data_IF_376010726293
#
_entry.id   IF_376010726293
#
_cell.length_a   1.000
_cell.length_b   1.000
_cell.length_c   1.000
_cell.angle_alpha   90.00
_cell.angle_beta   90.00
_cell.angle_gamma   90.00
#
_symmetry.space_group_name_H-M   'P 1'
#
loop_
_entity.id
_entity.type
_entity.pdbx_description
1 polymer ?
#
# COMPACT_ATOMS: atom_id res chain seq x y z
N UNK A 1 16.53 5.17 48.93
CA UNK A 1 15.90 5.09 47.71
C UNK A 1 15.23 5.94 47.07
N UNK A 2 15.69 6.19 45.80
CA UNK A 2 15.25 6.87 44.99
C UNK A 2 14.20 6.19 44.29
N UNK A 3 12.91 6.38 43.92
CA UNK A 3 11.79 5.78 43.30
C UNK A 3 12.09 5.55 41.80
N UNK A 4 13.10 3.96 41.13
CA UNK A 4 12.68 3.47 40.38
C UNK A 4 11.89 3.39 39.01
N UNK A 5 10.44 3.55 39.66
CA UNK A 5 9.07 3.77 39.13
C UNK A 5 9.70 4.90 38.40
N UNK A 6 9.49 6.00 38.50
CA UNK A 6 9.63 7.70 38.11
C UNK A 6 10.78 7.61 36.86
N UNK A 7 11.73 6.96 37.32
CA UNK A 7 12.88 6.72 35.79
C UNK A 7 12.74 5.62 34.65
N UNK A 8 11.49 4.82 34.94
CA UNK A 8 11.22 3.77 33.97
C UNK A 8 10.58 4.87 33.01
N UNK A 9 9.12 5.34 33.59
CA UNK A 9 8.07 6.33 33.62
C UNK A 9 8.66 7.56 32.59
N UNK A 10 9.81 7.85 32.80
CA UNK A 10 10.74 8.72 32.33
C UNK A 10 11.91 8.59 31.07
N UNK A 11 11.86 7.19 30.92
CA UNK A 11 12.68 7.19 30.03
C UNK A 11 12.01 6.48 29.11
N UNK A 12 10.82 5.92 29.35
CA UNK A 12 9.60 6.10 28.10
C UNK A 12 9.03 7.16 27.93
N UNK A 13 8.82 7.96 28.29
CA UNK A 13 8.63 9.37 27.56
C UNK A 13 9.19 10.28 26.84
N UNK A 14 10.92 10.27 27.36
CA UNK A 14 11.73 10.65 26.46
C UNK A 14 12.11 9.30 25.28
N UNK A 15 11.57 8.58 25.38
CA UNK A 15 12.24 7.55 24.13
C UNK A 15 11.14 7.84 23.10
N UNK A 16 10.03 7.87 23.63
CA UNK A 16 8.91 8.04 22.90
C UNK A 16 8.77 9.73 22.10
N UNK A 17 9.39 10.99 22.87
CA UNK A 17 9.72 12.04 22.03
C UNK A 17 10.87 11.89 21.23
N UNK A 18 11.85 10.96 21.32
CA UNK A 18 13.45 11.04 20.60
C UNK A 18 12.82 10.21 19.61
N UNK A 19 11.43 8.88 19.72
CA UNK A 19 11.65 8.08 18.66
C UNK A 19 10.35 8.86 17.64
N UNK A 20 9.66 9.55 17.79
CA UNK A 20 8.55 10.62 17.13
C UNK A 20 10.00 11.42 16.12
N UNK A 21 10.85 11.95 16.75
CA UNK A 21 11.99 12.94 16.07
C UNK A 21 12.82 11.91 15.33
N UNK A 22 13.35 10.26 15.75
CA UNK A 22 13.38 9.50 14.96
C UNK A 22 12.59 9.00 13.76
N UNK A 23 11.54 8.85 13.85
CA UNK A 23 10.47 8.63 12.88
C UNK A 23 10.21 9.48 11.86
N UNK A 24 10.69 10.76 11.95
CA UNK A 24 10.76 12.14 11.02
C UNK A 24 12.11 11.80 10.01
N UNK A 25 13.42 11.54 10.92
CA UNK A 25 14.22 11.35 10.46
C UNK A 25 14.56 10.00 9.50
N UNK A 26 14.04 8.86 9.90
CA UNK A 26 13.50 8.04 9.41
C UNK A 26 12.91 7.92 7.97
N UNK A 27 11.67 9.23 8.39
CA UNK A 27 10.68 9.21 7.07
C UNK A 27 11.61 10.10 5.75
N UNK A 28 12.34 11.22 6.62
CA UNK A 28 13.35 11.71 5.44
C UNK A 28 14.13 11.13 4.74
N UNK A 29 15.08 9.93 5.36
CA UNK A 29 16.21 9.16 4.61
C UNK A 29 14.95 8.35 3.93
N UNK A 30 14.29 7.73 4.26
CA UNK A 30 13.18 7.20 3.45
C UNK A 30 13.05 7.67 1.90
N UNK A 31 12.84 8.82 1.78
CA UNK A 31 11.87 9.50 0.93
C UNK A 31 13.34 9.69 0.40
N UNK A 32 14.90 10.33 0.24
CA UNK A 32 15.81 10.37 -0.07
C UNK A 32 16.46 8.90 -0.79
N UNK A 33 16.16 7.55 -0.16
CA UNK A 33 16.39 6.58 -0.90
C UNK A 33 15.18 5.86 -1.97
N UNK A 34 13.50 6.08 -1.94
CA UNK A 34 12.96 6.44 -2.82
C UNK A 34 13.53 7.23 -4.14
N UNK A 35 13.75 8.30 -3.81
CA UNK A 35 14.12 9.17 -5.16
C UNK A 35 15.44 8.78 -5.89
N UNK A 36 16.34 8.07 -5.14
CA UNK A 36 18.09 7.57 -5.37
C UNK A 36 17.31 6.64 -6.68
N UNK A 37 16.74 5.49 -6.56
CA UNK A 37 16.57 4.62 -7.21
C UNK A 37 15.78 4.75 -8.42
N UNK A 38 14.73 5.50 -8.75
CA UNK A 38 14.13 5.57 -10.01
C UNK A 38 14.72 6.67 -11.41
N UNK A 39 15.71 7.77 -10.58
CA UNK A 39 16.78 8.41 -11.40
C UNK A 39 17.46 7.59 -12.34
N UNK A 40 17.89 5.80 -11.93
CA UNK A 40 18.95 5.51 -12.58
C UNK A 40 18.53 4.44 -13.85
N UNK A 41 16.84 4.37 -13.79
CA UNK A 41 16.44 3.38 -14.77
C UNK A 41 15.63 3.99 -16.06
N UNK A 42 16.14 5.39 -15.82
CA UNK A 42 15.57 6.42 -17.15
C UNK A 42 16.89 7.09 -17.76
N UNK A 43 18.16 6.86 -18.11
CA UNK A 43 19.32 6.51 -18.44
C UNK A 43 19.57 5.55 -19.02
N UNK A 44 19.10 5.23 -20.33
CA UNK A 44 19.96 4.31 -21.44
C UNK A 44 18.48 5.10 -22.50
N UNK A 45 19.66 5.70 -23.21
CA UNK A 45 19.22 6.85 -24.17
C UNK A 45 19.34 7.74 -24.92
N UNK A 46 20.15 7.92 -25.70
CA UNK A 46 21.20 8.56 -26.83
C UNK A 46 22.27 9.03 -26.15
N UNK A 47 23.33 8.90 -26.69
CA UNK A 47 25.11 9.49 -26.39
C UNK A 47 24.83 10.68 -27.36
N UNK A 48 24.98 12.07 -26.99
CA UNK A 48 26.20 12.76 -27.55
C UNK A 48 25.77 14.47 -26.84
N UNK A 49 26.44 14.82 -25.35
CA UNK A 49 26.95 15.70 -25.33
C UNK A 49 28.05 15.76 -24.24
N UNK A 50 28.85 16.74 -23.66
CA UNK A 50 29.81 16.28 -23.36
C UNK A 50 30.12 16.79 -22.08
N UNK A 51 31.09 16.61 -20.50
CA UNK A 51 31.02 16.34 -19.69
C UNK A 51 31.23 17.16 -18.82
N UNK A 52 30.45 17.07 -17.30
CA UNK A 52 30.76 17.89 -16.41
C UNK A 52 30.91 16.98 -15.31
N UNK A 53 32.05 17.64 -14.14
CA UNK A 53 32.95 16.83 -13.83
C UNK A 53 32.03 15.90 -12.62
N UNK A 54 33.08 14.15 -12.91
CA UNK A 54 31.86 13.20 -11.77
C UNK A 54 32.76 13.55 -10.68
N UNK A 55 31.39 13.38 -9.63
CA UNK A 55 31.93 13.28 -8.24
C UNK A 55 32.11 11.61 -8.01
N UNK A 56 33.87 11.44 -7.76
CA UNK A 56 34.55 10.18 -7.41
C UNK A 56 33.79 9.59 -6.18
N UNK A 57 33.28 8.39 -6.26
CA UNK A 57 33.01 7.82 -5.06
C UNK A 57 33.69 7.23 -4.85
N UNK A 58 34.74 6.78 -4.07
CA UNK A 58 35.67 6.17 -3.36
C UNK A 58 35.04 4.70 -3.18
N UNK A 59 34.93 3.98 -3.77
CA UNK A 59 34.97 2.30 -2.99
C UNK A 59 36.06 2.09 -2.50
N UNK A 60 36.30 1.69 -1.11
CA UNK A 60 36.90 1.21 -0.71
C UNK A 60 36.96 -0.85 -0.36
N UNK A 61 37.54 -1.30 -1.68
CA UNK A 61 37.84 -2.50 -1.02
C UNK A 61 37.58 -3.51 -0.33
N UNK A 62 37.49 -4.60 -1.17
CA UNK A 62 37.57 -6.04 -0.61
C UNK A 62 38.52 -6.31 1.05
N UNK A 63 37.75 -7.23 1.82
CA UNK A 63 38.41 -7.82 2.20
C UNK A 63 38.09 -9.49 2.56
N UNK A 64 39.18 -9.86 2.20
CA UNK A 64 38.97 -11.56 1.83
C UNK A 64 39.12 -12.29 3.20
N UNK A 65 38.15 -13.57 2.89
CA UNK A 65 38.70 -15.14 3.35
C UNK A 65 39.18 -14.74 4.34
N UNK A 66 39.10 -15.44 5.68
CA UNK A 66 39.67 -16.39 6.83
C UNK A 66 38.58 -17.60 7.15
N UNK A 67 39.00 -18.22 7.05
CA UNK A 67 38.35 -19.61 7.24
C UNK A 67 39.14 -20.17 8.81
N UNK A 68 37.74 -20.62 9.63
CA UNK A 68 38.37 -21.71 10.85
C UNK A 68 37.16 -22.58 11.26
N UNK A 69 37.60 -23.46 11.78
CA UNK A 69 36.74 -24.70 12.15
C UNK A 69 35.53 -24.54 12.80
N UNK A 70 34.42 -25.78 12.68
CA UNK A 70 33.91 -26.89 13.16
C UNK A 70 34.02 -26.85 15.00
N UNK A 71 33.35 -26.66 15.45
CA UNK A 71 32.81 -28.17 16.83
C UNK A 71 31.48 -27.88 16.93
N UNK A 72 31.10 -28.92 16.94
CA UNK A 72 29.50 -29.72 17.69
C UNK A 72 30.06 -30.15 18.84
N UNK A 73 29.29 -29.65 19.58
CA UNK A 73 28.75 -30.45 21.36
C UNK A 73 27.31 -30.39 21.02
N UNK A 74 26.59 -31.65 21.27
CA UNK A 74 25.49 -32.18 21.72
C UNK A 74 25.45 -31.55 23.30
N UNK A 75 24.98 -30.65 24.15
CA UNK A 75 24.70 -30.64 25.38
C UNK A 75 22.88 -30.84 25.95
N UNK A 76 22.56 -31.95 26.13
CA UNK A 76 21.62 -31.94 26.45
C UNK A 76 21.42 -31.63 27.80
N UNK A 77 20.40 -30.03 28.15
CA UNK A 77 19.84 -30.09 29.80
C UNK A 77 18.44 -30.56 29.72
N UNK A 78 17.89 -31.27 30.03
CA UNK A 78 16.72 -31.47 30.70
C UNK A 78 17.17 -30.93 32.45
N UNK A 79 16.08 -29.83 32.60
CA UNK A 79 15.94 -29.30 34.15
C UNK A 79 14.71 -28.76 34.17
N UNK A 80 13.96 -29.27 35.35
CA UNK A 80 12.82 -28.86 36.13
C UNK A 80 13.54 -27.84 36.44
N UNK A 81 12.28 -27.17 36.70
CA UNK A 81 11.75 -26.72 37.93
C UNK A 81 10.38 -25.69 37.70
N UNK A 82 9.24 -26.19 38.46
CA UNK A 82 7.74 -25.14 38.68
C UNK A 82 8.27 -23.87 39.20
N UNK A 83 7.38 -22.58 38.64
CA UNK A 83 6.44 -22.19 39.81
C UNK A 83 5.88 -21.17 38.54
N UNK A 84 4.34 -20.54 38.74
CA UNK A 84 3.74 -19.77 39.16
C UNK A 84 2.99 -19.08 37.96
N UNK A 85 1.99 -20.12 37.28
CA UNK A 85 0.67 -19.36 36.70
C UNK A 85 0.73 -17.74 36.60
N UNK A 86 1.58 -17.05 35.87
CA UNK A 86 0.91 -15.79 35.73
C UNK A 86 0.58 -15.61 34.43
N UNK A 87 -1.24 -15.93 34.46
CA UNK A 87 -2.05 -15.52 33.31
C UNK A 87 -1.58 -14.07 33.07
N UNK A 88 -0.69 -14.27 31.63
CA UNK A 88 -0.64 -13.07 30.62
C UNK A 88 -1.44 -13.16 29.74
N UNK A 89 -2.59 -12.05 30.47
CA UNK A 89 -3.53 -11.29 29.32
C UNK A 89 -3.28 -11.51 27.53
N UNK A 90 -3.81 -12.45 26.93
CA UNK A 90 -3.45 -12.89 25.64
C UNK A 90 -4.29 -11.26 25.48
N UNK A 91 -3.82 -10.15 25.04
CA UNK A 91 -4.23 -8.86 25.12
C UNK A 91 -4.94 -9.30 23.31
N UNK A 92 -5.63 -10.07 22.77
CA UNK A 92 -6.42 -10.42 21.63
C UNK A 92 -6.14 -9.02 20.73
N UNK A 93 -4.66 -8.79 19.85
CA UNK A 93 -4.85 -7.91 18.73
C UNK A 93 -6.37 -8.77 18.01
N UNK A 94 -7.14 -7.53 17.83
CA UNK A 94 -8.16 -8.18 16.96
C UNK A 94 -8.13 -7.97 15.37
N UNK A 95 -8.21 -9.06 14.99
CA UNK A 95 -7.69 -9.63 13.70
C UNK A 95 -8.40 -8.02 12.90
N UNK A 96 -7.11 -7.70 12.09
CA UNK A 96 -7.76 -6.38 10.87
C UNK A 96 -8.46 -7.24 10.41
N UNK A 97 -9.70 -7.14 9.87
CA UNK A 97 -10.28 -8.41 9.40
C UNK A 97 -10.44 -7.25 7.87
N UNK A 98 -9.42 -8.20 6.73
CA UNK A 98 -9.12 -7.57 5.73
C UNK A 98 -10.05 -8.32 4.37
N UNK A 99 -11.19 -7.51 4.80
CA UNK A 99 -12.38 -7.88 4.00
C UNK A 99 -12.62 -7.62 2.54
N UNK A 100 -12.59 -8.05 1.22
CA UNK A 100 -13.10 -7.46 0.00
C UNK A 100 -14.36 -7.79 -0.30
N UNK A 101 -15.24 -6.79 -0.44
CA UNK A 101 -17.00 -6.74 -0.91
C UNK A 101 -16.95 -6.13 -2.34
N UNK A 102 -17.68 -6.34 -3.06
CA UNK A 102 -18.02 -5.63 -4.30
C UNK A 102 -19.51 -6.35 -4.96
N UNK A 103 -19.97 -5.58 -6.45
CA UNK A 103 -21.01 -5.82 -6.92
C UNK A 103 -21.06 -6.75 -8.34
N UNK A 104 -21.29 -7.27 -8.87
CA UNK A 104 -20.94 -8.25 -10.15
C UNK A 104 -22.60 -8.01 -10.73
N UNK A 105 -22.23 -7.20 -11.77
CA UNK A 105 -23.00 -6.47 -12.72
C UNK A 105 -23.10 -6.78 -13.94
N UNK A 106 -24.21 -6.34 -14.90
CA UNK A 106 -24.07 -6.66 -16.14
C UNK A 106 -25.14 -5.93 -16.81
N UNK A 107 -25.50 -4.97 -16.06
CA UNK A 107 -27.03 -3.90 -15.89
C UNK A 107 -27.90 -4.86 -14.89
N UNK A 108 -28.11 -6.28 -14.61
CA UNK A 108 -28.43 -7.04 -13.93
C UNK A 108 -27.61 -7.30 -13.00
N UNK A 109 -28.06 -7.92 -11.89
CA UNK A 109 -27.06 -8.23 -10.52
C UNK A 109 -26.46 -9.51 -11.21
N UNK A 110 -25.16 -10.11 -11.21
CA UNK A 110 -24.89 -11.18 -11.83
C UNK A 110 -24.41 -11.92 -9.98
N UNK A 111 -25.46 -13.40 -10.44
CA UNK A 111 -25.00 -14.42 -9.47
C UNK A 111 -23.54 -15.45 -10.15
N UNK A 112 -23.04 -15.46 -9.44
CA UNK A 112 -21.27 -16.74 -10.21
C UNK A 112 -19.85 -16.94 -9.17
N UNK A 113 -19.67 -17.92 -9.81
CA UNK A 113 -18.59 -18.76 -8.84
C UNK A 113 -17.35 -17.36 -8.91
N UNK A 114 -16.55 -16.92 -7.97
CA UNK A 114 -15.54 -15.81 -7.69
C UNK A 114 -14.46 -16.62 -7.43
N UNK A 115 -13.19 -16.18 -8.08
CA UNK A 115 -12.30 -16.88 -8.12
C UNK A 115 -11.16 -15.97 -7.95
N UNK A 116 -10.58 -15.56 -6.84
CA UNK A 116 -9.56 -14.51 -6.80
C UNK A 116 -7.97 -14.88 -6.20
N UNK A 117 -7.20 -14.95 -7.30
CA UNK A 117 -5.90 -15.20 -7.00
C UNK A 117 -5.07 -14.13 -6.47
N UNK A 118 -3.97 -14.47 -5.76
CA UNK A 118 -2.95 -13.75 -4.83
C UNK A 118 -1.40 -13.87 -5.69
N UNK A 119 -0.84 -12.82 -5.01
CA UNK A 119 0.37 -12.89 -5.80
C UNK A 119 1.65 -13.99 -5.46
N UNK A 120 1.29 -15.00 -4.30
CA UNK A 120 1.79 -16.33 -4.53
C UNK A 120 0.97 -17.27 -5.75
N UNK A 121 0.08 -17.34 -6.50
CA UNK A 121 -0.56 -18.45 -7.19
C UNK A 121 -1.48 -18.82 -6.52
N UNK A 122 -1.93 -18.52 -5.40
CA UNK A 122 -3.18 -19.10 -4.90
C UNK A 122 -4.40 -18.64 -4.59
N UNK A 123 -5.06 -19.40 -4.71
CA UNK A 123 -6.51 -19.12 -5.16
C UNK A 123 -7.55 -18.95 -3.67
N UNK A 124 -8.62 -18.00 -3.74
CA UNK A 124 -9.62 -18.07 -2.87
C UNK A 124 -10.92 -18.29 -3.70
N UNK A 125 -11.95 -18.76 -3.02
CA UNK A 125 -13.23 -18.60 -3.84
C UNK A 125 -14.38 -18.28 -2.83
N UNK A 126 -15.18 -17.65 -3.44
CA UNK A 126 -16.49 -17.21 -3.22
C UNK A 126 -17.30 -16.94 -4.02
N UNK A 127 -18.64 -16.62 -3.85
CA UNK A 127 -19.56 -16.55 -4.91
C UNK A 127 -19.91 -15.39 -4.31
N UNK A 128 -20.71 -14.71 -5.70
CA UNK A 128 -22.12 -13.29 -5.14
C UNK A 128 -23.11 -13.87 -5.05
N UNK A 129 -23.78 -13.35 -4.13
CA UNK A 129 -25.55 -13.70 -4.24
C UNK A 129 -26.52 -13.63 -5.43
N UNK A 130 -27.77 -13.63 -5.08
CA UNK A 130 -28.68 -12.79 -5.58
C UNK A 130 -29.01 -11.69 -6.10
N UNK A 131 -28.44 -10.78 -5.58
CA UNK A 131 -28.17 -9.23 -5.68
C UNK A 131 -26.81 -8.92 -6.07
N UNK A 132 -25.65 -9.91 -7.10
CA UNK A 132 -24.77 -9.82 -7.42
C UNK A 132 -23.57 -9.60 -5.91
N UNK A 133 -23.81 -9.13 -5.11
CA UNK A 133 -23.15 -8.85 -4.03
C UNK A 133 -22.27 -9.72 -3.40
N UNK A 134 -20.94 -9.60 -3.36
CA UNK A 134 -19.78 -10.87 -2.32
C UNK A 134 -19.45 -9.88 -1.43
N UNK A 135 -18.67 -10.88 -0.41
CA UNK A 135 -17.39 -10.61 0.67
C UNK A 135 -16.90 -12.02 1.10
N UNK A 136 -15.99 -11.75 1.07
CA UNK A 136 -14.12 -12.40 1.29
C UNK A 136 -13.11 -11.78 2.15
N UNK A 137 -13.12 -12.88 3.42
CA UNK A 137 -11.72 -12.56 4.13
C UNK A 137 -10.46 -13.23 3.41
N UNK A 138 -9.49 -11.44 3.07
CA UNK A 138 -8.37 -12.13 2.18
C UNK A 138 -7.16 -11.86 3.48
N UNK A 139 -7.40 -12.34 4.83
CA UNK A 139 -6.20 -12.73 5.29
C UNK A 139 -5.17 -13.97 5.63
N UNK A 140 -4.03 -13.47 5.35
CA UNK A 140 -2.67 -13.98 5.02
C UNK A 140 -2.73 -14.46 3.74
N UNK A 141 -3.47 -13.68 2.68
CA UNK A 141 -3.31 -13.31 1.05
C UNK A 141 -2.79 -11.83 0.86
N UNK A 142 -1.33 -12.42 0.15
CA UNK A 142 -0.49 -10.64 -0.32
C UNK A 142 -1.44 -10.45 -1.51
N UNK A 143 -1.70 -9.06 -1.91
CA UNK A 143 -2.18 -8.41 -3.12
C UNK A 143 -0.89 -7.82 -3.39
N UNK A 144 -1.24 -7.53 -4.87
CA UNK A 144 -2.09 -6.95 -5.57
C UNK A 144 -3.34 -8.64 -6.26
N UNK A 145 -4.86 -8.60 -6.50
CA UNK A 145 -5.14 -9.81 -6.93
C UNK A 145 -5.94 -9.79 -8.20
N UNK A 146 -5.93 -10.38 -9.20
CA UNK A 146 -6.78 -10.44 -10.06
C UNK A 146 -7.99 -11.71 -9.64
N UNK A 147 -9.09 -11.02 -10.18
CA UNK A 147 -10.25 -11.60 -9.67
C UNK A 147 -11.23 -12.23 -11.18
N UNK A 148 -11.54 -13.27 -10.96
CA UNK A 148 -12.48 -13.40 -11.90
C UNK A 148 -13.95 -14.61 -11.63
N UNK A 149 -14.66 -14.13 -12.47
CA UNK A 149 -16.15 -14.51 -12.08
C UNK A 149 -16.33 -15.36 -13.34
N UNK A 150 -16.94 -16.61 -12.84
CA UNK A 150 -17.93 -17.66 -14.22
C UNK A 150 -19.48 -17.29 -13.67
N UNK A 151 -19.86 -16.51 -14.37
CA UNK A 151 -21.37 -16.21 -14.17
C UNK A 151 -22.38 -17.74 -14.22
N UNK A 152 -23.51 -18.21 -13.33
CA UNK A 152 -24.16 -19.17 -13.54
C UNK A 152 -25.20 -19.54 -14.75
N UNK A 153 -25.14 -18.15 -15.25
CA UNK A 153 -26.01 -18.27 -16.49
C UNK A 153 -24.95 -18.33 -17.56
N UNK A 154 -24.57 -19.16 -18.49
CA UNK A 154 -23.69 -20.08 -19.34
C UNK A 154 -23.97 -18.88 -20.90
N UNK A 155 -25.06 -17.83 -20.82
CA UNK A 155 -24.90 -16.72 -21.54
C UNK A 155 -23.84 -15.57 -21.34
N UNK A 156 -23.58 -15.72 -20.23
CA UNK A 156 -22.75 -14.83 -19.70
C UNK A 156 -21.51 -14.53 -20.15
N UNK A 157 -20.49 -13.92 -20.61
CA UNK A 157 -19.36 -14.32 -20.09
C UNK A 157 -18.57 -14.30 -19.31
N UNK A 158 -16.92 -14.84 -18.69
CA UNK A 158 -16.24 -14.45 -17.63
C UNK A 158 -16.07 -13.06 -17.25
N UNK A 159 -16.37 -12.40 -16.27
CA UNK A 159 -15.62 -10.97 -16.05
C UNK A 159 -14.35 -11.01 -15.17
N UNK A 160 -13.75 -10.16 -15.32
CA UNK A 160 -12.47 -10.04 -14.52
C UNK A 160 -12.53 -8.32 -14.21
N UNK A 161 -11.72 -8.39 -12.78
CA UNK A 161 -11.82 -7.18 -12.17
C UNK A 161 -10.03 -7.60 -11.56
N UNK A 162 -9.32 -6.19 -10.91
CA UNK A 162 -8.29 -6.07 -10.09
C UNK A 162 -8.27 -5.41 -8.87
N UNK A 163 -7.48 -5.62 -7.58
CA UNK A 163 -7.82 -5.41 -6.18
C UNK A 163 -6.33 -5.40 -5.71
N UNK A 164 -5.97 -3.96 -5.21
CA UNK A 164 -4.76 -3.39 -4.69
C UNK A 164 -4.55 -4.19 -3.43
N UNK A 165 -5.67 -4.62 -2.25
CA UNK A 165 -5.84 -4.60 -1.12
C UNK A 165 -8.03 -5.58 -0.72
N UNK A 166 -7.86 -4.91 0.32
CA UNK A 166 -8.87 -4.85 0.97
C UNK A 166 -10.06 -3.81 0.66
N UNK A 167 -11.25 -3.79 0.47
CA UNK A 167 -12.02 -2.81 0.31
C UNK A 167 -12.87 -3.05 -0.69
N UNK A 168 -13.67 -2.47 -1.31
CA UNK A 168 -14.75 -2.36 -2.61
C UNK A 168 -14.14 -2.69 -3.92
N UNK A 169 -14.09 -3.73 -4.43
CA UNK A 169 -13.70 -4.09 -5.68
C UNK A 169 -14.91 -4.52 -6.52
N UNK A 170 -15.86 -4.00 -7.74
CA UNK A 170 -16.92 -4.30 -8.19
C UNK A 170 -16.21 -5.63 -9.48
N UNK A 171 -17.25 -6.31 -10.46
CA UNK A 171 -17.06 -6.66 -11.24
C UNK A 171 -18.16 -6.96 -12.32
N UNK A 172 -17.96 -6.05 -13.08
CA UNK A 172 -18.45 -5.46 -14.48
C UNK A 172 -17.86 -5.51 -15.99
N UNK A 173 -18.41 -5.85 -16.69
CA UNK A 173 -17.54 -5.29 -18.57
C UNK A 173 -17.10 -4.25 -18.38
N UNK A 174 -16.82 -2.80 -17.80
CA UNK A 174 -16.19 -2.26 -17.80
C UNK A 174 -15.18 -1.82 -16.82
N UNK A 175 -15.02 -2.55 -15.55
CA UNK A 175 -13.93 -3.27 -15.06
C UNK A 175 -12.98 -4.12 -15.77
N UNK A 176 -13.54 -4.99 -16.57
CA UNK A 176 -13.04 -6.21 -17.71
C UNK A 176 -12.80 -5.01 -19.06
N UNK A 177 -13.28 -3.92 -19.50
CA UNK A 177 -12.73 -3.20 -20.48
C UNK A 177 -11.49 -2.60 -19.80
N UNK A 178 -11.42 -2.27 -18.50
CA UNK A 178 -10.69 -1.37 -17.94
C UNK A 178 -9.08 -2.42 -18.24
N UNK A 179 -9.05 -3.68 -17.35
CA UNK A 179 -7.99 -4.55 -17.90
C UNK A 179 -7.97 -5.06 -19.55
N UNK A 180 -8.53 -4.36 -19.93
CA UNK A 180 -8.12 -5.19 -21.43
C UNK A 180 -7.60 -3.61 -22.18
N UNK A 181 -7.35 -2.54 -21.97
CA UNK A 181 -7.39 -1.32 -22.52
C UNK A 181 -5.53 -1.06 -21.96
N UNK A 182 -5.71 -1.80 -20.45
CA UNK A 182 -4.06 -1.98 -19.48
C UNK A 182 -3.49 -2.61 -20.31
N UNK A 183 -4.22 -3.87 -20.15
CA UNK A 183 -2.73 -5.64 -20.89
C UNK A 183 -2.93 -5.66 -22.31
N UNK A 184 -4.30 -5.81 -22.33
CA UNK A 184 -4.64 -6.59 -23.54
C UNK A 184 -4.16 -8.09 -23.48
N UNK A 185 -4.91 -9.02 -24.33
CA UNK A 185 -4.42 -10.34 -24.07
C UNK A 185 -5.53 -11.20 -23.34
N UNK A 186 -5.38 -12.54 -23.32
CA UNK A 186 -6.24 -13.57 -22.65
C UNK A 186 -6.42 -13.50 -21.11
N UNK A 187 -7.05 -13.40 -20.40
CA UNK A 187 -7.32 -13.04 -18.71
C UNK A 187 -7.24 -14.45 -18.30
N UNK A 188 -7.81 -15.13 -19.28
CA UNK A 188 -7.48 -16.79 -18.45
C UNK A 188 -6.28 -16.77 -18.33
N UNK A 189 -5.33 -16.97 -19.38
CA UNK A 189 -3.68 -17.11 -19.77
C UNK A 189 -3.03 -16.22 -18.22
N UNK A 190 -3.35 -14.76 -18.29
CA UNK A 190 -3.05 -13.98 -17.13
C UNK A 190 -3.52 -14.31 -15.85
N UNK A 191 -4.54 -15.19 -15.63
CA UNK A 191 -4.51 -15.66 -14.03
C UNK A 191 -4.22 -17.15 -14.03
N UNK A 192 -3.98 -17.84 -14.67
CA UNK A 192 -3.01 -19.51 -14.91
C UNK A 192 -2.00 -18.63 -14.61
N UNK A 193 -1.22 -17.43 -15.00
CA UNK A 193 0.25 -17.14 -14.39
C UNK A 193 -0.01 -15.84 -13.87
N UNK A 194 -0.33 -15.56 -12.91
CA UNK A 194 -0.47 -14.49 -12.19
C UNK A 194 0.72 -14.25 -11.49
N UNK A 195 0.90 -15.34 -10.46
CA UNK A 195 2.48 -15.39 -9.69
C UNK A 195 3.62 -14.98 -10.45
N UNK A 196 4.11 -14.81 -11.59
CA UNK A 196 4.97 -14.26 -12.55
C UNK A 196 5.05 -13.16 -13.18
N UNK A 197 3.60 -12.68 -12.96
CA UNK A 197 3.37 -11.59 -13.98
C UNK A 197 2.54 -10.28 -13.47
N UNK A 198 2.10 -10.51 -12.27
CA UNK A 198 1.47 -9.34 -11.10
C UNK A 198 2.24 -8.12 -10.91
N UNK A 199 3.84 -8.14 -11.10
CA UNK A 199 4.33 -7.17 -11.11
C UNK A 199 4.68 -6.33 -12.12
N UNK A 200 4.17 -6.62 -13.34
CA UNK A 200 3.50 -5.97 -14.42
C UNK A 200 2.50 -4.84 -14.68
N UNK A 201 2.12 -5.46 -13.31
CA UNK A 201 0.62 -4.80 -13.65
C UNK A 201 0.71 -3.94 -12.55
N UNK A 202 0.01 -2.57 -13.22
CA UNK A 202 0.08 -1.64 -12.00
C UNK A 202 -1.15 -0.70 -12.49
N UNK A 203 -1.88 -0.01 -10.86
CA UNK A 203 -3.05 0.43 -10.54
C UNK A 203 -2.73 1.81 -11.35
N UNK A 204 -1.76 2.34 -12.03
CA UNK A 204 -1.24 3.30 -12.60
C UNK A 204 -2.03 3.24 -14.49
N UNK A 205 -2.14 1.71 -14.57
CA UNK A 205 -2.19 1.44 -15.92
C UNK A 205 -4.09 1.59 -15.75
N UNK A 206 -4.45 1.20 -15.03
CA UNK A 206 -5.97 0.67 -15.19
C UNK A 206 -6.12 1.98 -14.82
N UNK A 207 -5.78 2.79 -13.95
CA UNK A 207 -6.67 4.33 -13.83
C UNK A 207 -6.03 5.67 -15.31
N UNK A 208 -5.62 5.12 -15.98
CA UNK A 208 -5.21 5.68 -17.21
C UNK A 208 -6.08 5.10 -18.26
N UNK A 209 -6.62 3.65 -18.19
CA UNK A 209 -7.30 3.18 -19.14
C UNK A 209 -9.15 3.56 -18.85
N UNK A 210 -9.32 3.11 -17.42
CA UNK A 210 -10.74 3.93 -17.05
C UNK A 210 -10.78 5.34 -17.23
N UNK A 211 -9.65 6.32 -17.42
CA UNK A 211 -9.86 8.04 -17.85
C UNK A 211 -10.68 7.98 -18.92
N UNK A 212 -10.25 6.81 -20.23
CA UNK A 212 -10.46 6.90 -21.39
C UNK A 212 -11.92 6.38 -21.35
N UNK A 213 -12.28 5.37 -20.56
CA UNK A 213 -13.17 4.73 -20.74
C UNK A 213 -14.45 6.21 -19.91
N UNK A 214 -14.07 6.68 -19.20
CA UNK A 214 -14.94 7.79 -18.47
C UNK A 214 -14.82 8.66 -19.49
N UNK A 215 -13.78 9.13 -20.43
CA UNK A 215 -14.00 9.69 -21.36
C UNK A 215 -14.94 9.74 -22.42
N UNK A 216 -14.84 8.51 -23.13
CA UNK A 216 -15.77 8.49 -24.05
C UNK A 216 -17.24 8.33 -23.80
N UNK A 217 -17.28 7.48 -22.33
CA UNK A 217 -18.58 7.80 -22.20
C UNK A 217 -19.19 8.99 -20.86
N UNK A 218 -18.63 10.46 -20.78
CA UNK A 218 -18.63 11.43 -20.22
C UNK A 218 -20.12 11.66 -20.43
N UNK A 219 -20.91 11.93 -20.95
CA UNK A 219 -22.47 12.55 -21.27
C UNK A 219 -23.33 11.61 -20.44
N UNK A 220 -22.91 9.88 -21.10
CA UNK A 220 -23.68 9.03 -20.03
C UNK A 220 -23.82 8.79 -18.85
N UNK A 221 -22.52 9.05 -18.68
CA UNK A 221 -21.67 8.87 -17.23
C UNK A 221 -22.91 9.96 -16.06
N UNK A 222 -22.80 10.96 -16.58
CA UNK A 222 -23.18 12.13 -16.28
C UNK A 222 -24.96 12.44 -16.42
N UNK A 223 -25.90 11.46 -17.23
CA UNK A 223 -26.83 11.30 -17.50
C UNK A 223 -27.51 10.08 -16.38
N UNK A 224 -25.93 9.11 -16.01
CA UNK A 224 -26.60 8.25 -14.73
C UNK A 224 -26.39 9.53 -13.22
N UNK A 225 -25.97 10.41 -13.00
CA UNK A 225 -25.93 10.87 -12.18
C UNK A 225 -24.23 10.67 -11.69
N UNK A 226 -23.33 10.37 -12.18
CA UNK A 226 -21.77 10.28 -11.51
C UNK A 226 -21.40 10.97 -11.94
N UNK A 227 -19.88 12.03 -11.87
CA UNK A 227 -19.05 12.47 -11.98
C UNK A 227 -17.95 11.80 -13.18
N UNK A 228 -18.46 11.94 -14.41
CA UNK A 228 -17.02 11.38 -15.23
C UNK A 228 -15.53 11.48 -14.82
N UNK A 229 -15.33 12.67 -14.38
CA UNK A 229 -13.72 13.17 -13.72
C UNK A 229 -13.17 12.09 -12.80
N UNK A 230 -13.97 11.72 -11.89
CA UNK A 230 -13.49 10.88 -10.96
C UNK A 230 -14.45 9.33 -10.19
N UNK A 231 -15.16 9.14 -11.11
CA UNK A 231 -15.66 7.93 -11.16
C UNK A 231 -15.03 7.19 -11.01
N UNK A 232 -14.50 5.46 -10.41
CA UNK A 232 -14.04 4.27 -10.37
C UNK A 232 -14.70 3.07 -10.32
N UNK A 233 -14.77 2.55 -11.36
CA UNK A 233 -15.62 1.27 -12.12
C UNK A 233 -15.34 0.43 -10.98
N UNK A 234 -14.12 -0.09 -10.30
CA UNK A 234 -13.08 -0.78 -9.50
C UNK A 234 -14.38 -0.55 -7.85
N UNK A 235 -14.02 0.72 -7.67
CA UNK A 235 -13.65 0.98 -6.01
C UNK A 235 -14.88 1.51 -5.12
N UNK A 236 -15.61 2.43 -6.26
CA UNK A 236 -17.51 3.12 -6.07
C UNK A 236 -18.00 1.37 -5.82
N UNK A 237 -18.26 1.79 -4.84
CA UNK A 237 -19.72 1.09 -4.25
C UNK A 237 -21.06 1.24 -4.91
N UNK A 238 -21.86 0.01 -5.17
CA UNK A 238 -23.18 0.29 -6.35
C UNK A 238 -24.03 -0.83 -5.91
N UNK A 239 -25.30 -0.34 -6.00
CA UNK A 239 -26.11 -1.50 -5.96
C UNK A 239 -26.74 -1.98 -7.51
N UNK A 240 -27.03 -2.84 -8.09
CA UNK A 240 -27.52 -3.38 -9.58
C UNK A 240 -29.13 -3.16 -9.35
N UNK A 241 -29.46 -2.50 -9.05
CA UNK A 241 -31.00 -1.42 -8.86
C UNK A 241 -31.77 -1.02 -9.95
N UNK A 242 -31.05 -1.11 -11.05
CA UNK A 242 -31.41 -0.11 -12.71
C UNK A 242 -31.52 1.37 -12.39
N UNK A 243 -30.50 1.44 -11.35
CA UNK A 243 -30.20 3.48 -10.97
C UNK A 243 -28.43 3.58 -11.15
N UNK A 244 -28.64 5.06 -11.20
CA UNK A 244 -27.05 5.40 -10.96
C UNK A 244 -26.02 5.08 -12.40
N UNK A 245 -25.27 4.24 -11.78
CA UNK A 245 -24.30 3.47 -12.49
C UNK A 245 -24.56 2.53 -13.39
N UNK A 246 -25.73 1.44 -12.25
CA UNK A 246 -26.07 0.09 -12.84
C UNK A 246 -27.39 0.62 -13.85
N UNK A 247 -28.19 1.60 -14.11
CA UNK A 247 -28.53 2.11 -15.42
C UNK A 247 -27.45 2.35 -16.64
N UNK A 248 -25.93 2.98 -16.16
CA UNK A 248 -25.27 3.04 -17.43
C UNK A 248 -25.25 1.57 -17.73
N UNK A 249 -24.69 0.63 -17.00
CA UNK A 249 -24.50 -0.56 -17.16
C UNK A 249 -25.53 -1.24 -18.09
N UNK A 250 -26.54 -1.04 -18.01
CA UNK A 250 -28.16 -1.68 -18.40
C UNK A 250 -28.21 -0.79 -19.67
N UNK A 251 -27.04 0.39 -20.26
CA UNK A 251 -26.87 0.82 -21.59
C UNK A 251 -26.49 0.09 -22.21
N UNK A 252 -25.90 -1.10 -22.16
CA UNK A 252 -23.84 -1.38 -22.78
C UNK A 252 -23.95 -2.80 -22.85
N UNK A 253 -23.36 -3.41 -23.72
CA UNK A 253 -22.73 -4.68 -23.83
C UNK A 253 -21.61 -4.31 -24.29
N UNK A 254 -20.11 -5.33 -23.71
CA UNK A 254 -18.80 -4.70 -23.99
C UNK A 254 -18.57 -6.47 -24.08
N UNK A 255 -18.46 -6.77 -25.73
CA UNK A 255 -17.61 -8.39 -26.03
C UNK A 255 -16.43 -8.26 -26.39
N UNK A 256 -15.39 -9.00 -25.75
CA UNK A 256 -14.01 -9.40 -26.25
C UNK A 256 -13.78 -10.32 -27.00
N UNK A 257 -12.94 -10.27 -27.99
CA UNK A 257 -11.94 -11.25 -29.11
C UNK A 257 -10.55 -11.17 -28.01
N UNK A 258 -10.20 -12.17 -27.38
CA UNK A 258 -8.61 -12.00 -26.88
C UNK A 258 -8.02 -12.48 -28.00
N UNK A 259 -7.87 -13.27 -28.92
CA UNK A 259 -7.22 -13.68 -29.93
C UNK A 259 -7.11 -12.60 -31.08
N UNK A 260 -7.86 -12.16 -31.51
CA UNK A 260 -7.59 -10.65 -32.54
C UNK A 260 -7.22 -9.44 -31.35
N UNK A 261 -7.10 -9.36 -30.14
CA UNK A 261 -7.37 -8.20 -29.44
C UNK A 261 -7.68 -7.29 -29.43
N UNK A 262 -8.95 -7.96 -30.01
CA UNK A 262 -10.09 -6.49 -30.49
C UNK A 262 -11.41 -6.80 -29.49
N UNK A 263 -12.28 -5.50 -29.09
CA UNK A 263 -13.44 -5.35 -28.41
C UNK A 263 -14.32 -4.64 -29.35
N UNK A 264 -15.96 -5.26 -29.07
CA UNK A 264 -17.02 -4.15 -29.51
C UNK A 264 -17.51 -4.18 -28.52
N UNK A 265 -18.08 -2.52 -28.41
CA UNK A 265 -19.36 -2.34 -27.61
C UNK A 265 -20.54 -1.56 -28.37
N UNK A 266 -21.57 -2.40 -28.35
CA UNK A 266 -22.79 -2.00 -28.54
C UNK A 266 -23.49 -1.17 -27.12
N UNK A 267 -24.29 -0.67 -27.55
CA UNK A 267 -25.50 0.32 -26.75
C UNK A 267 -26.99 -1.22 -26.89
N UNK A 268 -28.00 -0.85 -25.76
CA UNK A 268 -28.94 -1.14 -25.32
C UNK A 268 -30.06 -1.81 -26.89
N UNK A 269 -29.83 -1.44 -28.07
CA UNK A 269 -30.56 -1.54 -29.05
C UNK A 269 -29.85 -2.19 -29.95
N UNK A 270 -28.59 -2.87 -29.21
CA UNK A 270 -27.44 -3.71 -30.28
C UNK A 270 -26.30 -3.04 -31.33
N UNK A 271 -26.53 -1.44 -31.14
CA UNK A 271 -25.88 -0.45 -31.98
C UNK A 271 -24.55 -0.72 -31.66
N UNK A 272 -23.56 -0.57 -32.73
CA UNK A 272 -22.44 -0.20 -32.86
C UNK A 272 -21.81 1.29 -31.79
N UNK A 273 -20.94 0.98 -30.59
CA UNK A 273 -20.55 2.36 -30.20
C UNK A 273 -19.21 2.44 -30.13
N UNK A 274 -18.81 3.76 -30.76
CA UNK A 274 -17.52 4.21 -31.23
C UNK A 274 -16.79 4.61 -30.01
N UNK A 275 -15.73 3.97 -29.76
CA UNK A 275 -14.28 4.43 -28.97
C UNK A 275 -13.63 4.60 -29.20
N UNK A 276 -12.91 5.83 -28.58
CA UNK A 276 -11.61 6.28 -28.90
C UNK A 276 -10.56 5.92 -27.84
N UNK A 277 -9.55 5.41 -28.32
CA UNK A 277 -8.32 4.81 -27.62
C UNK A 277 -7.60 5.83 -27.66
N UNK A 278 -7.64 7.41 -28.09
CA UNK A 278 -6.60 7.77 -28.35
C UNK A 278 -7.56 9.14 -27.77
N UNK A 279 -8.47 9.18 -27.00
CA UNK A 279 -9.39 10.55 -26.44
C UNK A 279 -8.40 11.03 -25.48
N UNK A 280 -8.34 12.78 -25.37
CA UNK A 280 -7.54 12.90 -24.42
C UNK A 280 -8.57 12.50 -22.77
N UNK A 281 -7.29 12.61 -22.02
CA UNK A 281 -7.63 12.15 -20.57
C UNK A 281 -7.25 13.40 -19.74
N UNK A 282 -6.86 14.54 -20.38
CA UNK A 282 -6.68 15.43 -19.64
C UNK A 282 -7.54 16.37 -18.97
N UNK A 283 -7.53 16.27 -17.27
CA UNK A 283 -9.10 16.68 -16.54
C UNK A 283 -9.55 14.91 -16.27
N UNK A 284 -9.17 13.84 -16.74
CA UNK A 284 -9.94 12.78 -15.54
C UNK A 284 -9.12 12.46 -14.71
N UNK A 285 -9.33 12.17 -13.16
CA UNK A 285 -8.70 11.77 -12.38
C UNK A 285 -9.08 10.46 -11.33
N UNK A 286 -8.93 9.68 -12.10
CA UNK A 286 -9.64 8.09 -11.73
C UNK A 286 -8.52 7.94 -10.71
N UNK A 287 -9.39 7.03 -9.45
CA UNK A 287 -8.70 6.70 -8.49
C UNK A 287 -8.03 8.05 -7.84
N UNK A 288 -7.30 7.57 -6.70
CA UNK A 288 -7.03 8.65 -5.22
C UNK A 288 -5.38 9.24 -5.86
N UNK A 289 -5.09 8.94 -6.98
CA UNK A 289 -3.47 9.19 -7.39
C UNK A 289 -3.08 10.01 -8.58
N UNK A 290 -4.07 10.79 -9.99
CA UNK A 290 -4.05 11.72 -10.73
C UNK A 290 -4.05 12.93 -10.26
N UNK A 291 -3.07 13.28 -9.70
CA UNK A 291 -3.28 15.10 -9.46
C UNK A 291 -1.98 15.58 -10.76
N UNK A 292 -2.49 16.35 -11.59
CA UNK A 292 -1.97 17.19 -12.72
C UNK A 292 -1.21 17.68 -12.82
N UNK A 293 0.01 17.08 -13.85
CA UNK A 293 1.60 17.73 -13.77
C UNK A 293 1.84 18.83 -13.58
N UNK A 294 1.70 19.56 -13.31
CA UNK A 294 1.39 21.02 -12.85
C UNK A 294 1.65 22.36 -12.13
N UNK A 295 2.05 21.30 -10.68
CA UNK A 295 2.69 21.98 -9.80
C UNK A 295 3.58 21.46 -9.07
N UNK A 296 4.82 22.11 -8.93
CA UNK A 296 5.90 21.41 -8.12
C UNK A 296 5.99 21.49 -6.62
N UNK A 297 5.31 22.13 -5.91
CA UNK A 297 5.40 22.15 -4.82
C UNK A 297 4.27 21.78 -3.80
N UNK A 298 4.82 20.74 -3.04
CA UNK A 298 4.34 20.11 -2.07
C UNK A 298 4.32 20.20 -0.18
N UNK A 299 3.05 20.59 0.56
CA UNK A 299 3.48 20.18 2.04
C UNK A 299 2.93 19.61 2.67
N UNK A 300 3.45 18.20 3.10
CA UNK A 300 3.21 17.42 3.98
C UNK A 300 3.18 18.02 5.27
N UNK A 301 1.98 17.81 5.94
CA UNK A 301 2.06 17.95 7.17
C UNK A 301 1.57 16.38 8.06
N UNK A 302 2.45 15.85 9.10
CA UNK A 302 2.16 14.89 9.77
C UNK A 302 2.26 14.64 11.17
N UNK A 303 1.12 14.00 11.81
CA UNK A 303 0.13 14.37 13.12
C UNK A 303 0.50 12.71 13.92
N UNK A 304 1.77 12.28 14.52
CA UNK A 304 1.36 11.11 15.25
C UNK A 304 0.57 11.22 16.48
N UNK A 305 0.49 9.88 17.03
CA UNK A 305 -0.51 10.02 18.17
C UNK A 305 0.12 8.47 18.74
N UNK A 306 0.47 9.25 19.99
CA UNK A 306 1.08 8.17 20.87
C UNK A 306 -0.13 8.21 22.07
N UNK A 307 -0.36 6.84 21.97
CA UNK A 307 -1.28 6.11 22.97
C UNK A 307 -2.77 7.07 23.11
N UNK A 308 -3.30 7.47 22.39
CA UNK A 308 -4.54 8.14 22.28
C UNK A 308 -4.36 10.26 22.77
N UNK A 309 -2.86 10.35 22.76
CA UNK A 309 -2.57 11.57 22.91
C UNK A 309 -1.30 11.94 21.58
N UNK A 310 -1.80 13.17 20.91
CA UNK A 310 -1.56 13.61 19.85
C UNK A 310 0.24 14.04 20.08
N UNK A 311 1.37 13.67 19.00
CA UNK A 311 2.56 13.95 19.54
C UNK A 311 2.52 15.38 18.50
N UNK A 312 3.81 15.96 18.40
CA UNK A 312 4.34 16.82 17.91
C UNK A 312 4.15 16.87 16.08
N UNK A 313 3.07 17.87 15.97
CA UNK A 313 2.94 17.80 13.91
C UNK A 313 3.66 18.16 13.77
N UNK A 314 4.63 17.56 12.30
CA UNK A 314 5.27 18.36 11.72
C UNK A 314 5.29 18.14 10.23
N UNK A 315 5.56 19.49 9.68
CA UNK A 315 5.48 20.00 8.72
C UNK A 315 6.48 19.96 7.88
N UNK A 316 7.00 19.65 6.37
CA UNK A 316 7.98 19.63 5.42
C UNK A 316 7.39 19.79 3.97
N UNK A 317 8.18 20.18 3.11
CA UNK A 317 7.93 20.71 2.15
C UNK A 317 8.95 20.02 0.91
N UNK A 318 8.10 20.02 -0.43
CA UNK A 318 8.52 18.41 -1.67
C UNK A 318 8.93 19.23 -2.75
N UNK A 319 9.71 19.00 -3.20
CA UNK A 319 9.90 19.69 -4.78
C UNK A 319 9.36 18.64 -5.61
N UNK A 320 8.55 18.46 -7.12
CA UNK A 320 8.37 17.37 -7.43
C UNK A 320 6.98 17.37 -8.10
N UNK A 321 6.92 16.70 -9.13
CA UNK A 321 5.23 16.32 -10.26
C UNK A 321 4.73 15.18 -9.52
N UNK A 322 5.44 13.73 -8.65
CA UNK A 322 4.58 13.15 -7.91
C UNK A 322 4.41 13.37 -6.54
N UNK A 323 3.40 13.14 -5.76
CA UNK A 323 2.97 12.43 -4.21
C UNK A 323 4.14 11.69 -4.01
N UNK A 324 4.94 11.97 -3.00
CA UNK A 324 6.00 10.31 -2.97
C UNK A 324 5.26 9.46 -2.26
N UNK A 325 4.71 8.75 -2.17
CA UNK A 325 4.51 7.50 -2.11
C UNK A 325 4.10 6.32 -2.68
N UNK A 326 5.06 4.97 -2.41
CA UNK A 326 4.79 4.02 -2.58
C UNK A 326 4.21 3.12 -2.04
N UNK A 327 2.87 2.18 -1.92
CA UNK A 327 2.20 1.32 -1.78
C UNK A 327 3.12 -0.03 -0.91
N UNK A 328 4.14 0.18 -1.13
CA UNK A 328 4.91 -1.13 -0.91
C UNK A 328 5.03 -1.16 0.69
N UNK A 329 4.51 -2.71 1.01
CA UNK A 329 4.75 -3.57 1.99
C UNK A 329 5.98 -2.83 2.71
N UNK A 330 6.32 -2.48 3.83
CA UNK A 330 7.23 -2.67 4.34
C UNK A 330 8.03 -3.38 5.38
N UNK A 331 8.33 -4.50 4.91
CA UNK A 331 9.33 -5.55 6.26
C UNK A 331 10.60 -5.62 6.18
N UNK A 332 11.43 -3.79 6.78
CA UNK A 332 12.80 -3.33 6.45
C UNK A 332 13.05 -3.80 8.36
N UNK A 333 14.00 -4.80 8.22
CA UNK A 333 14.50 -5.17 9.66
C UNK A 333 15.75 -4.20 10.18
N UNK A 334 15.52 -2.80 10.63
CA UNK A 334 16.33 -1.55 11.25
C UNK A 334 17.03 -2.34 12.16
N UNK A 335 18.41 -3.15 11.85
CA UNK A 335 19.65 -3.68 12.82
C UNK A 335 20.54 -2.05 13.18
N UNK A 336 19.78 -1.24 14.42
CA UNK A 336 20.37 -0.02 14.57
C UNK A 336 21.65 -0.45 15.83
N UNK A 337 22.74 -1.34 15.35
CA UNK A 337 23.06 -1.67 16.50
C UNK A 337 24.39 0.07 16.74
N UNK A 338 23.92 0.85 17.19
CA UNK A 338 24.45 2.20 17.62
C UNK A 338 25.90 1.36 18.48
N UNK A 339 26.92 1.66 17.65
CA UNK A 339 27.65 1.70 18.90
C UNK A 339 29.01 3.24 18.29
N UNK A 340 27.92 3.91 18.63
CA UNK A 340 28.30 5.46 18.70
C UNK A 340 29.18 5.62 20.52
N UNK A 341 30.15 6.22 19.90
CA UNK A 341 31.49 6.99 21.03
C UNK A 341 30.33 7.89 22.00
N UNK A 342 30.29 7.94 23.33
CA UNK A 342 29.39 8.83 23.86
C UNK A 342 28.73 9.91 23.73
N UNK A 343 29.17 10.76 22.60
CA UNK A 343 28.67 12.35 21.97
C UNK A 343 27.61 12.80 21.65
N UNK A 344 26.86 11.42 20.95
CA UNK A 344 25.92 12.07 20.32
C UNK A 344 24.26 11.99 20.16
N UNK A 345 24.08 10.90 21.23
CA UNK A 345 22.51 10.28 21.14
C UNK A 345 22.25 10.59 22.95
N UNK A 346 20.79 11.60 23.18
CA UNK A 346 20.10 11.68 24.39
C UNK A 346 19.79 10.35 24.98
N UNK A 347 19.65 9.39 24.42
CA UNK A 347 18.65 7.91 25.37
C UNK A 347 19.70 7.02 26.60
N UNK A 348 20.52 6.56 26.21
CA UNK A 348 22.12 6.21 27.02
C UNK A 348 23.01 7.67 27.42
N UNK A 349 22.25 8.58 27.60
CA UNK A 349 22.86 9.80 28.66
C UNK A 349 22.81 10.32 29.78
N UNK A 350 22.51 9.39 30.89
CA UNK A 350 21.78 9.80 31.87
C UNK A 350 22.70 9.91 32.90
N UNK A 351 24.11 9.18 32.54
CA UNK A 351 25.07 9.51 33.41
C UNK A 351 25.98 8.49 32.66
N UNK A 352 27.61 9.13 33.57
CA UNK A 352 28.72 8.62 32.84
C UNK A 352 28.43 6.86 33.31
N UNK A 353 29.22 5.65 32.45
CA UNK A 353 28.65 4.39 32.67
C UNK A 353 27.75 3.56 32.76
N UNK A 354 26.69 4.42 31.40
CA UNK A 354 25.80 3.25 30.82
C UNK A 354 25.92 2.78 29.75
N UNK A 355 25.71 1.12 29.86
CA UNK A 355 25.54 0.86 27.91
C UNK A 355 24.04 0.23 28.05
N UNK A 356 24.08 -0.23 26.62
CA UNK A 356 22.82 -0.12 26.12
C UNK A 356 22.73 -0.71 24.96
N UNK A 357 21.95 -1.92 24.48
CA UNK A 357 21.95 -2.23 23.24
C UNK A 357 20.01 -2.47 23.23
N UNK A 358 19.34 -1.99 22.15
CA UNK A 358 18.18 -1.26 21.71
C UNK A 358 17.89 -2.01 20.16
N UNK A 359 17.45 -2.85 20.10
CA UNK A 359 16.85 -3.14 18.36
C UNK A 359 15.18 -2.46 18.58
N UNK A 360 14.98 -1.69 17.60
CA UNK A 360 13.68 -1.35 17.39
C UNK A 360 13.03 -1.77 16.15
N UNK A 361 11.75 -2.62 15.66
CA UNK A 361 11.78 -2.89 14.70
C UNK A 361 10.07 -2.24 14.27
N UNK A 362 9.51 -1.85 13.22
CA UNK A 362 8.71 -1.68 12.55
C UNK A 362 7.69 -3.20 12.55
N UNK A 363 7.13 -3.42 12.93
CA UNK A 363 6.83 -4.97 12.59
C UNK A 363 5.18 -4.85 11.49
N UNK A 364 4.63 -3.58 11.76
CA UNK A 364 3.45 -3.26 10.66
C UNK A 364 3.04 -2.34 10.48
N UNK A 365 3.37 -1.59 8.87
CA UNK A 365 2.39 -0.35 8.68
C UNK A 365 1.09 -0.61 8.27
N UNK A 366 -0.03 0.40 8.55
CA UNK A 366 -1.57 0.40 7.47
C UNK A 366 -1.55 1.48 7.54
N UNK A 367 -1.95 1.51 6.12
CA UNK A 367 -2.36 3.32 5.78
C UNK A 367 -3.58 3.29 4.80
N UNK A 368 -4.69 3.86 5.43
CA UNK A 368 -5.89 4.72 4.40
C UNK A 368 -5.56 5.77 4.45
N UNK A 369 -5.90 6.48 3.15
CA UNK A 369 -5.80 7.54 2.66
C UNK A 369 -7.06 8.21 1.66
N UNK A 370 -7.32 9.38 1.40
CA UNK A 370 -8.54 10.34 0.98
C UNK A 370 -7.70 11.30 0.04
N UNK A 371 -8.50 11.43 -0.91
CA UNK A 371 -7.69 12.83 -1.94
C UNK A 371 -8.95 13.99 -1.83
N UNK A 372 -8.90 15.19 -1.63
CA UNK A 372 -10.12 16.09 -1.79
C UNK A 372 -9.02 17.01 -2.39
N UNK A 373 -10.05 17.50 -3.82
CA UNK A 373 -9.66 17.99 -4.92
C UNK A 373 -8.99 17.68 -6.36
N UNK A 374 -8.82 18.43 -7.39
CA UNK A 374 -8.95 18.20 -8.98
C UNK A 374 -7.74 18.10 -9.15
N UNK A 375 -6.56 18.08 -8.01
CA UNK A 375 -4.85 18.17 -8.28
C UNK A 375 -4.32 19.88 -8.40
N UNK A 376 -5.25 20.53 -8.41
CA UNK A 376 -4.79 22.36 -8.52
C UNK A 376 -4.39 22.39 -7.44
N UNK A 377 -4.15 23.55 -7.00
CA UNK A 377 -3.73 24.37 -5.85
C UNK A 377 -4.63 23.92 -4.74
N UNK A 378 -4.30 23.88 -3.38
CA UNK A 378 -5.39 23.56 -2.36
C UNK A 378 -6.04 21.80 -2.74
N UNK A 379 -4.83 21.43 -3.35
CA UNK A 379 -5.54 19.82 -3.37
C UNK A 379 -4.94 19.07 -1.93
N UNK A 380 -5.86 18.49 -1.62
CA UNK A 380 -5.41 17.56 -0.24
C UNK A 380 -5.38 16.24 0.48
N UNK A 381 -4.44 15.33 -0.05
CA UNK A 381 -4.22 14.09 0.31
C UNK A 381 -4.07 13.66 1.59
N UNK A 382 -5.08 13.24 2.34
CA UNK A 382 -4.76 13.07 3.58
C UNK A 382 -5.01 11.58 3.87
N UNK A 383 -4.02 11.24 4.99
CA UNK A 383 -4.49 9.68 5.32
C UNK A 383 -3.95 9.93 6.40
N UNK A 384 -4.26 8.23 7.06
CA UNK A 384 -4.12 7.92 8.56
C UNK A 384 -3.76 6.67 8.50
N UNK A 385 -3.26 6.10 9.56
CA UNK A 385 -2.40 5.15 9.64
C UNK A 385 -2.02 4.84 10.96
N UNK A 386 -1.74 3.28 10.79
CA UNK A 386 -1.11 2.65 12.47
C UNK A 386 0.03 1.69 12.22
N UNK A 387 0.90 2.07 13.13
CA UNK A 387 2.61 0.75 13.16
C UNK A 387 2.72 0.87 14.19
N UNK A 388 3.04 -0.63 14.61
CA UNK A 388 3.11 -1.30 15.22
C UNK A 388 4.86 -1.18 15.50
N UNK A 389 5.54 -1.08 17.00
CA UNK A 389 6.75 -1.51 17.24
C UNK A 389 7.06 -2.35 18.24
N UNK A 390 7.95 -3.43 17.94
CA UNK A 390 8.80 -4.31 19.14
C UNK A 390 10.19 -3.25 19.35
N UNK A 391 10.01 -2.94 20.72
CA UNK A 391 11.66 -2.63 21.16
C UNK A 391 12.07 -3.67 21.69
N UNK A 392 13.41 -4.31 21.67
CA UNK A 392 13.85 -5.10 22.18
C UNK A 392 15.54 -5.13 22.39
N UNK A 393 15.83 -5.05 23.91
CA UNK A 393 16.98 -5.15 24.73
C UNK A 393 17.33 -5.27 25.21
N UNK A 394 18.64 -4.39 26.28
CA UNK A 394 18.80 -4.41 27.39
C UNK A 394 19.48 -3.12 28.22
N UNK A 395 19.37 -2.60 29.24
CA UNK A 395 20.56 -1.59 29.56
C UNK A 395 20.94 -2.30 30.82
N UNK A 396 21.97 -1.71 31.26
CA UNK A 396 23.11 -1.93 32.55
C UNK A 396 23.29 -0.14 32.77
N UNK A 397 23.26 0.11 33.95
CA UNK A 397 24.48 1.10 35.22
C UNK A 397 25.23 0.19 35.70
N UNK A 398 26.41 1.27 35.76
CA UNK A 398 27.30 0.23 36.27
C UNK A 398 27.40 0.36 37.98
N UNK A 399 27.50 -1.26 38.44
CA UNK A 399 27.26 -1.88 39.83
C UNK A 399 25.78 -2.27 39.75
N UNK A 400 25.04 -2.23 38.86
CA UNK A 400 23.45 -2.38 38.59
C UNK A 400 23.24 -4.12 37.43
N UNK A 401 22.87 -4.90 37.94
CA UNK A 401 21.85 -5.73 37.12
C UNK A 401 21.37 -5.39 35.86
N UNK A 402 21.92 -6.09 34.61
CA UNK A 402 21.05 -5.85 33.37
C UNK A 402 19.64 -5.81 33.35
N UNK A 403 19.26 -4.97 32.78
CA UNK A 403 17.49 -5.03 32.60
C UNK A 403 16.84 -5.15 31.37
N UNK A 404 16.30 -6.04 31.20
CA UNK A 404 15.96 -6.35 29.63
C UNK A 404 14.94 -4.99 29.57
N UNK A 405 14.51 -4.92 28.31
CA UNK A 405 13.72 -4.05 27.24
C UNK A 405 13.13 -5.01 26.51
N UNK A 406 11.77 -4.98 26.87
CA UNK A 406 11.01 -6.25 25.63
C UNK A 406 9.65 -5.13 25.65
N UNK A 407 9.51 -4.31 24.63
CA UNK A 407 8.26 -3.32 24.74
C UNK A 407 7.62 -3.04 23.46
N UNK A 408 6.32 -3.41 23.13
CA UNK A 408 5.77 -3.73 22.23
C UNK A 408 4.53 -2.56 22.42
N UNK A 409 4.15 -1.68 21.53
CA UNK A 409 3.52 -0.55 21.41
C UNK A 409 2.49 -0.15 20.07
N UNK A 410 1.13 0.01 19.86
CA UNK A 410 0.88 0.34 18.71
C UNK A 410 0.86 2.13 18.29
N UNK A 411 1.11 2.65 18.01
CA UNK A 411 1.30 4.09 17.18
C UNK A 411 0.01 4.15 15.97
N UNK A 412 -0.72 5.67 16.03
CA UNK A 412 -1.58 6.01 14.92
C UNK A 412 -0.79 7.43 14.49
N UNK A 413 -0.81 7.58 13.50
CA UNK A 413 -0.54 8.37 12.78
C UNK A 413 -1.62 9.41 11.78
N UNK A 414 -1.44 10.73 11.28
CA UNK A 414 -2.47 10.91 10.26
C UNK A 414 -1.65 11.92 9.29
N UNK A 415 -1.78 12.16 8.38
CA UNK A 415 -1.04 13.03 7.34
C UNK A 415 -1.69 13.71 6.43
N UNK A 416 -1.15 14.68 5.74
CA UNK A 416 -2.08 15.70 4.68
C UNK A 416 -1.40 16.02 4.38
N UNK A 417 -1.05 16.21 2.93
CA UNK A 417 -0.45 16.45 1.60
C UNK A 417 -0.99 17.96 0.78
N UNK A 418 -0.82 19.01 1.39
CA UNK A 418 -1.33 19.93 0.94
C UNK A 418 -0.81 20.69 -0.37
N UNK A 419 -1.57 20.89 -1.77
CA UNK A 419 -0.62 20.93 -3.00
C UNK A 419 -0.50 22.97 -2.63
N UNK A 420 1.12 23.28 -2.74
CA UNK A 420 1.03 24.58 -2.66
C UNK A 420 1.82 25.36 -3.74
N UNK A 421 1.47 26.98 -3.95
CA UNK A 421 2.15 27.55 -5.06
C UNK A 421 3.87 27.79 -5.05
#
# INVERSE_FOLDING_TARGET
MFNLQNHKGRLISHLAIYLSRMGFQFYRTLLHTLYGHSSQQLAKGNQNTPAQPAFTYIKTGNMSTVSILLFAMLLTACGAEESSNHNLDSSLSTPINRILTGTVAVGLPVKGAIIIIDTDGKTLNTQSNTNGTYSVNLDGRPGPYLIRVEPDDSNLPALYSYATGSGVTNITPFTTLALFLAYQGDFADSFNNWAAIHSNWSRIDLEQAHAKINANFATDLQNAGVDPVVYDFFTVPFEANQTGIDAFLDGYTVAFDYNAKAYDITDSSGQPVAFNENISTANYYIGARFLPEDATNWKLTWTPEFNGQPGATMVSYHSGNNIPWSEERFNEVFWTTLTETPSQTPICREGPNTSCNIDIRVTRLNTNYDVIGNGEIGTIVRGSGTYNWNMNGWYQQNGQPRQNINVSTSHSFSWNWERIS
#
